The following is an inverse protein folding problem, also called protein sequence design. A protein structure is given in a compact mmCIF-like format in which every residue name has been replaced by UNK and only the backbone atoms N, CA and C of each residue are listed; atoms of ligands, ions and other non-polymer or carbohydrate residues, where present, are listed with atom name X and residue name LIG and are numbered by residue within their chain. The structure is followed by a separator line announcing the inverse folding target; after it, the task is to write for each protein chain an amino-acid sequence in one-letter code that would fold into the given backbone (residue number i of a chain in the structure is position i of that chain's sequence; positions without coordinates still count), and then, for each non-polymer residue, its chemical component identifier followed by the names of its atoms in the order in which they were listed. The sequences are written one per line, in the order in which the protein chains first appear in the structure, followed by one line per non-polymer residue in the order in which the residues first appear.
data_IF_572992851440
#
_entry.id   IF_572992851440
#
_cell.length_a   1.000
_cell.length_b   1.000
_cell.length_c   1.000
_cell.angle_alpha   90.00
_cell.angle_beta   90.00
_cell.angle_gamma   90.00
#
_symmetry.space_group_name_H-M   'P 1'
#
loop_
_entity.id
_entity.type
_entity.pdbx_description
1 polymer ?
#
# COMPACT_ATOMS: atom_id res chain seq x y z
N UNK A 1 -13.62 -21.38 15.86
CA UNK A 1 -13.72 -20.97 15.41
C UNK A 1 -13.88 -20.01 15.41
N UNK A 2 -14.27 -19.21 15.63
CA UNK A 2 -15.16 -18.01 15.02
C UNK A 2 -14.28 -17.27 14.70
N UNK A 3 -13.05 -17.28 14.90
CA UNK A 3 -11.91 -16.44 14.09
C UNK A 3 -11.71 -15.99 13.17
N UNK A 4 -12.67 -17.08 11.92
CA UNK A 4 -12.21 -16.38 10.68
C UNK A 4 -12.94 -15.00 9.99
N UNK A 5 -13.40 -14.13 11.21
CA UNK A 5 -13.92 -12.90 10.92
C UNK A 5 -12.40 -11.75 11.57
N UNK A 6 -11.64 -12.46 12.34
CA UNK A 6 -10.43 -11.76 12.87
C UNK A 6 -9.44 -11.78 12.13
N UNK A 7 -9.34 -10.89 10.80
CA UNK A 7 -8.29 -10.94 9.73
C UNK A 7 -6.71 -10.86 10.99
N UNK A 8 -5.91 -11.14 10.85
CA UNK A 8 -4.54 -10.43 11.84
C UNK A 8 -4.07 -9.43 10.94
N UNK A 9 -3.23 -8.96 10.99
CA UNK A 9 -2.75 -7.60 10.99
C UNK A 9 -2.12 -8.14 9.40
N UNK A 10 -1.03 -9.28 9.85
CA UNK A 10 0.09 -10.56 9.05
C UNK A 10 -1.23 -10.79 7.62
N UNK A 11 -2.46 -11.13 7.82
CA UNK A 11 -3.10 -11.39 7.01
C UNK A 11 -3.58 -10.26 6.06
N UNK A 12 -4.22 -9.34 6.71
CA UNK A 12 -4.40 -7.77 5.90
C UNK A 12 -3.29 -7.90 5.16
N UNK A 13 -2.44 -7.26 5.62
CA UNK A 13 -1.41 -6.75 4.65
C UNK A 13 -0.86 -7.79 3.60
N UNK A 14 -0.97 -9.04 3.87
CA UNK A 14 -1.12 -10.12 2.76
C UNK A 14 -1.71 -9.68 1.54
N UNK A 15 -2.91 -9.56 2.32
CA UNK A 15 -3.75 -9.43 0.97
C UNK A 15 -4.18 -8.02 0.33
N UNK A 16 -3.09 -7.19 0.53
CA UNK A 16 -3.36 -5.83 -0.06
C UNK A 16 -1.96 -5.74 -0.63
N UNK A 17 -1.22 -6.78 -0.43
CA UNK A 17 0.10 -6.69 -0.88
C UNK A 17 -0.26 -7.49 -1.87
N UNK A 18 -1.14 -8.59 -2.21
CA UNK A 18 -1.40 -9.89 -3.33
C UNK A 18 -2.17 -8.68 -4.48
N UNK A 19 -3.08 -7.80 -4.07
CA UNK A 19 -3.79 -7.03 -5.30
C UNK A 19 -2.83 -6.20 -5.98
N UNK A 20 -1.88 -5.52 -4.90
CA UNK A 20 -0.56 -4.59 -5.50
C UNK A 20 -0.47 -5.51 -6.59
N UNK A 21 0.10 -6.15 -6.07
CA UNK A 21 1.07 -6.99 -7.43
C UNK A 21 0.30 -7.35 -8.70
N UNK A 22 -0.96 -7.67 -8.42
CA UNK A 22 -1.99 -7.97 -9.47
C UNK A 22 -2.30 -6.94 -10.14
N UNK A 23 -2.30 -5.83 -9.61
CA UNK A 23 -2.44 -4.24 -10.57
C UNK A 23 -1.35 -4.40 -10.85
N UNK A 24 -0.03 -3.92 -10.29
CA UNK A 24 1.24 -3.05 -10.89
C UNK A 24 1.75 -4.38 -12.11
N UNK A 25 1.51 -6.40 -12.17
CA UNK A 25 1.92 -6.81 -12.26
C UNK A 25 3.55 -6.80 -12.71
N UNK A 26 4.01 -7.16 -13.71
CA UNK A 26 5.55 -7.15 -13.83
C UNK A 26 6.47 -5.69 -14.09
N UNK A 27 5.87 -4.32 -13.67
CA UNK A 27 6.16 -3.37 -14.13
C UNK A 27 7.15 -3.22 -12.74
N UNK A 28 8.54 -2.50 -13.01
CA UNK A 28 9.15 -2.37 -12.16
C UNK A 28 8.59 -0.91 -11.18
N UNK A 29 8.14 -1.31 -10.52
CA UNK A 29 7.80 -0.52 -9.40
C UNK A 29 7.91 -0.89 -8.03
N UNK A 30 8.44 0.26 -7.17
CA UNK A 30 8.77 -0.40 -5.56
C UNK A 30 7.39 0.45 -4.88
N UNK A 31 7.19 -0.59 -3.45
CA UNK A 31 5.93 0.04 -2.94
C UNK A 31 6.07 -0.22 -1.47
N UNK A 32 6.00 0.97 -0.73
CA UNK A 32 6.51 1.17 0.74
C UNK A 32 5.16 0.97 1.28
N UNK A 33 5.17 0.77 2.74
CA UNK A 33 4.82 1.10 3.35
C UNK A 33 4.80 1.70 4.33
N UNK A 34 4.21 2.64 5.03
CA UNK A 34 4.44 4.04 5.78
C UNK A 34 3.47 4.43 7.01
N UNK A 35 4.12 5.16 7.73
CA UNK A 35 2.49 5.33 9.01
C UNK A 35 2.45 4.40 9.65
N UNK A 36 1.13 4.27 10.33
CA UNK A 36 1.03 4.10 11.69
C UNK A 36 1.42 2.31 11.51
N UNK A 37 0.75 1.47 10.51
CA UNK A 37 1.29 0.52 9.84
C UNK A 37 2.60 -0.29 10.40
N UNK A 38 3.65 0.98 9.33
CA UNK A 38 5.00 0.48 9.31
C UNK A 38 5.11 0.72 10.54
N UNK A 39 5.08 1.31 11.53
CA UNK A 39 5.22 1.09 12.85
C UNK A 39 4.85 0.42 13.73
N UNK A 40 3.98 -0.31 13.39
CA UNK A 40 3.65 -1.39 14.16
C UNK A 40 2.62 -0.64 15.40
N UNK A 41 1.87 0.87 14.82
CA UNK A 41 1.15 1.37 15.96
C UNK A 41 -0.20 1.67 14.94
N UNK A 42 -0.42 0.73 14.70
CA UNK A 42 -1.75 0.66 14.12
C UNK A 42 -2.90 0.23 15.16
N UNK A 43 -3.94 1.48 14.90
CA UNK A 43 -5.10 0.92 15.66
C UNK A 43 -6.65 0.33 14.94
N UNK A 44 -7.65 0.93 14.95
CA UNK A 44 -8.55 -0.24 14.54
C UNK A 44 -8.95 0.64 13.37
N UNK A 45 -8.90 2.35 13.35
CA UNK A 45 -9.44 3.48 12.74
C UNK A 45 -7.91 3.83 12.02
N UNK A 46 -6.90 3.31 11.51
CA UNK A 46 -5.34 3.21 11.18
C UNK A 46 -5.71 3.24 9.68
N UNK A 47 -5.34 4.20 8.75
CA UNK A 47 -5.74 3.88 7.45
C UNK A 47 -4.38 2.88 7.05
N UNK A 48 -4.30 2.37 6.06
CA UNK A 48 -2.72 1.66 5.56
C UNK A 48 -2.40 2.70 4.49
N UNK A 49 -0.97 3.05 4.75
CA UNK A 49 -0.71 3.90 3.83
C UNK A 49 0.46 3.50 2.78
N UNK A 50 0.25 3.30 1.96
CA UNK A 50 1.36 2.69 1.02
C UNK A 50 1.54 3.91 -0.13
N UNK A 51 2.79 3.84 -0.47
CA UNK A 51 3.76 4.71 -1.64
C UNK A 51 4.05 3.95 -2.75
N UNK A 52 3.83 4.45 -3.64
CA UNK A 52 4.23 3.43 -5.04
C UNK A 52 5.76 4.46 -5.85
N UNK A 53 6.86 4.16 -6.10
CA UNK A 53 7.75 4.58 -6.91
C UNK A 53 8.26 3.72 -8.06
N UNK A 54 8.08 4.60 -9.11
CA UNK A 54 8.38 3.30 -10.06
C UNK A 54 9.18 4.62 -10.96
N UNK A 55 10.20 3.92 -11.69
CA UNK A 55 11.43 4.74 -12.19
C UNK A 55 10.88 4.87 -13.52
N UNK A 56 9.91 4.62 -14.17
CA UNK A 56 9.34 5.52 -15.38
C UNK A 56 7.50 5.06 -15.43
N UNK A 57 7.31 6.26 -16.07
CA UNK A 57 5.57 6.45 -15.60
C UNK A 57 4.46 5.36 -15.64
N UNK A 58 4.00 5.00 -14.87
CA UNK A 58 3.06 3.87 -15.29
C UNK A 58 2.09 4.23 -16.06
N UNK A 59 1.22 3.12 -16.68
CA UNK A 59 0.22 3.77 -17.68
C UNK A 59 -0.82 4.56 -17.01
N UNK A 60 -1.43 5.05 -17.83
CA UNK A 60 -3.23 6.14 -17.48
C UNK A 60 -3.59 5.05 -16.60
N UNK A 61 -4.30 5.85 -15.24
CA UNK A 61 -5.28 4.85 -14.67
C UNK A 61 -4.83 3.58 -14.17
N UNK A 62 -3.21 3.24 -13.69
CA UNK A 62 -2.90 1.76 -12.66
C UNK A 62 -3.37 2.17 -11.45
N UNK A 63 -3.27 3.57 -10.72
CA UNK A 63 -3.21 4.14 -9.66
C UNK A 63 -4.27 3.79 -9.29
N UNK A 64 -5.21 4.40 -10.39
CA UNK A 64 -6.64 4.62 -10.31
C UNK A 64 -7.17 3.37 -10.09
N UNK A 65 -7.05 2.16 -10.74
CA UNK A 65 -7.21 0.88 -10.66
C UNK A 65 -7.01 0.14 -9.96
N UNK A 66 -5.83 0.72 -8.76
CA UNK A 66 -5.13 -0.40 -7.72
C UNK A 66 -6.18 0.50 -6.28
N UNK A 67 -6.41 1.71 -6.44
CA UNK A 67 -7.57 2.29 -5.60
C UNK A 67 -9.07 1.85 -5.51
N UNK A 68 -8.96 1.29 -6.71
CA UNK A 68 -10.35 1.05 -6.80
C UNK A 68 -10.17 -0.64 -6.25
N UNK A 69 -9.44 -1.26 -6.92
CA UNK A 69 -9.59 -2.92 -6.49
C UNK A 69 -9.29 -2.78 -4.94
N UNK A 70 -8.46 -2.00 -4.47
CA UNK A 70 -8.06 -2.05 -2.67
C UNK A 70 -9.56 -1.55 -1.88
N UNK A 71 -10.36 -0.53 -3.09
CA UNK A 71 -11.63 -0.36 -2.42
C UNK A 71 -12.81 -1.27 -2.13
N UNK A 72 -12.78 -2.17 -3.12
CA UNK A 72 -13.39 -3.10 -3.72
C UNK A 72 -13.01 -4.40 -2.74
N UNK A 73 -12.06 -4.54 -2.12
CA UNK A 73 -11.47 -5.98 -1.73
C UNK A 73 -12.19 -5.97 -0.10
N UNK A 74 -11.91 -7.22 0.29
CA UNK A 74 -12.43 -7.57 1.42
C UNK A 74 -11.68 -7.15 2.57
N UNK A 75 -10.28 -6.11 2.41
CA UNK A 75 -9.84 -5.53 3.58
C UNK A 75 -10.70 -4.07 4.11
N UNK A 76 -10.37 -4.83 5.73
CA UNK A 76 -11.86 -3.82 6.27
C UNK A 76 -11.03 -2.17 6.79
N UNK A 77 -9.98 -1.85 6.11
CA UNK A 77 -9.58 -1.00 6.32
C UNK A 77 -9.28 0.29 4.99
N UNK A 78 -9.55 1.65 5.32
CA UNK A 78 -8.91 2.14 4.00
C UNK A 78 -7.52 1.67 3.56
N UNK A 79 -7.44 2.00 2.55
CA UNK A 79 -5.84 1.63 1.96
C UNK A 79 -5.88 3.33 1.13
N UNK A 80 -4.55 4.22 1.45
CA UNK A 80 -4.30 5.40 0.68
C UNK A 80 -3.11 5.03 -0.09
N UNK A 81 -3.20 5.62 -1.15
CA UNK A 81 -2.07 4.80 -2.29
C UNK A 81 -1.34 6.42 -2.61
N UNK A 82 -0.06 6.62 -2.67
CA UNK A 82 0.67 7.99 -2.67
C UNK A 82 1.43 7.75 -3.76
N UNK A 83 1.04 8.06 -4.83
CA UNK A 83 2.87 8.41 -5.91
C UNK A 83 3.78 9.19 -5.48
N UNK A 84 4.50 8.44 -5.16
CA UNK A 84 5.87 9.67 -4.93
C UNK A 84 6.38 10.26 -5.69
N UNK A 85 6.29 9.80 -7.25
CA UNK A 85 7.17 10.92 -8.00
C UNK A 85 5.79 12.00 -8.04
N UNK A 86 4.78 12.15 -7.63
CA UNK A 86 3.74 13.43 -7.29
C UNK A 86 4.08 14.15 -6.41
N UNK A 87 4.78 13.32 -5.19
CA UNK A 87 5.03 13.97 -4.07
C UNK A 87 6.26 14.96 -3.50
N UNK A 88 5.25 15.97 -2.63
CA UNK A 88 6.36 16.83 -2.29
C UNK A 88 7.87 15.71 -1.96
N UNK A 89 8.72 16.46 -2.42
CA UNK A 89 10.26 15.74 -1.90
C UNK A 89 11.08 15.38 -0.34
N UNK A 90 10.32 16.76 0.21
CA UNK A 90 10.63 16.60 1.74
C UNK A 90 9.84 14.82 2.42
N UNK A 91 8.53 14.90 1.84
CA UNK A 91 7.32 13.80 2.04
C UNK A 91 8.29 12.63 1.93
N UNK A 92 8.30 12.77 0.02
CA UNK A 92 8.84 11.36 -0.35
C UNK A 92 10.12 10.76 0.31
N UNK A 93 11.20 11.87 0.65
CA UNK A 93 12.56 11.59 1.33
C UNK A 93 12.04 10.35 2.58
N UNK A 94 10.76 11.10 3.74
CA UNK A 94 10.34 10.92 5.01
C UNK A 94 9.85 9.68 4.57
N UNK A 95 9.15 8.89 3.47
CA UNK A 95 8.84 7.71 2.68
C UNK A 95 9.65 6.42 2.74
N UNK A 96 11.10 7.62 2.20
CA UNK A 96 12.24 6.18 1.97
C UNK A 96 13.06 6.34 2.74
N UNK A 97 12.63 7.15 4.01
CA UNK A 97 13.77 6.55 5.16
C UNK A 97 13.02 5.38 6.16
N UNK A 98 11.76 6.13 6.34
CA UNK A 98 11.01 5.58 6.99
C UNK A 98 10.07 4.20 6.49
N UNK A 99 9.68 4.15 5.69
CA UNK A 99 8.66 3.12 5.56
C UNK A 99 9.75 2.21 4.93
N UNK A 100 8.49 0.86 5.08
CA UNK A 100 9.01 -0.63 4.64
C UNK A 100 9.17 -1.20 3.73
N UNK A 101 10.07 -1.46 2.78
CA UNK A 101 9.62 -1.47 1.65
C UNK A 101 8.99 -2.97 1.22
N UNK A 102 8.18 -3.03 0.48
CA UNK A 102 7.42 -4.34 0.38
C UNK A 102 8.43 -5.41 -0.72
N UNK A 103 8.78 -4.23 -1.91
CA UNK A 103 9.25 -5.11 -2.99
C UNK A 103 9.53 -6.28 -3.51
N UNK A 104 9.55 -6.33 -4.25
CA UNK A 104 10.38 -7.07 -5.11
C UNK A 104 9.42 -7.89 -5.77
#
# INVERSE_FOLDING_TARGET
MGTSHNLTASKVLEEVRRIVGEVLGDRKASVYLFGSWARGEATRTSDIDLAIEAPAPLPPGTLARLRERLEESSVPYRVEVVDLKEADPAFRRHVLEEGLLWSD
#
